data_IF_665124773513
#
_entry.id   IF_665124773513
#
_cell.length_a   1.000
_cell.length_b   1.000
_cell.length_c   1.000
_cell.angle_alpha   90.00
_cell.angle_beta   90.00
_cell.angle_gamma   90.00
#
_symmetry.space_group_name_H-M   'P 1'
#
loop_
_entity.id
_entity.type
_entity.pdbx_description
1 polymer ?
#
# COMPACT_ATOMS: atom_id res chain seq x y z
N UNK A 1 11.48 87.60 6.74
CA UNK A 1 12.06 87.11 5.88
C UNK A 1 11.04 85.54 5.47
N UNK A 2 11.06 84.94 4.41
CA UNK A 2 10.80 83.77 4.01
C UNK A 2 10.93 82.51 4.49
N UNK A 3 9.86 81.76 4.73
CA UNK A 3 9.07 81.42 3.66
C UNK A 3 8.48 79.48 3.84
N UNK A 4 7.33 78.99 3.67
CA UNK A 4 6.85 77.97 3.75
C UNK A 4 7.98 76.29 3.28
N UNK A 5 7.11 75.54 4.14
CA UNK A 5 7.09 74.13 3.57
C UNK A 5 6.32 73.48 3.66
N UNK A 6 6.08 73.25 2.33
CA UNK A 6 4.77 72.28 1.78
C UNK A 6 5.47 70.96 1.11
N UNK A 7 4.83 69.94 0.85
CA UNK A 7 4.57 68.41 0.87
C UNK A 7 5.58 68.09 -0.67
N UNK A 8 5.94 66.83 -0.21
CA UNK A 8 6.46 66.58 -1.87
C UNK A 8 6.88 65.00 -1.81
N UNK A 9 6.01 64.20 -1.59
CA UNK A 9 5.88 62.99 -2.69
C UNK A 9 6.99 62.06 -3.21
N UNK A 10 7.88 61.15 -2.81
CA UNK A 10 8.54 60.62 -3.50
C UNK A 10 7.80 59.36 -3.66
N UNK A 11 8.05 59.17 -5.29
CA UNK A 11 7.95 57.54 -5.97
C UNK A 11 8.86 56.70 -5.78
N UNK A 12 8.46 55.70 -6.11
CA UNK A 12 9.61 54.82 -7.04
C UNK A 12 8.67 54.22 -8.16
N UNK A 13 9.68 54.33 -9.59
CA UNK A 13 9.51 54.29 -10.84
C UNK A 13 9.01 52.48 -11.13
N UNK A 14 8.07 52.53 -12.37
CA UNK A 14 7.46 51.28 -12.94
C UNK A 14 8.72 51.25 -13.94
N UNK A 15 8.99 49.78 -13.70
CA UNK A 15 9.03 49.16 -15.19
C UNK A 15 8.47 48.10 -15.27
N UNK A 16 8.06 47.89 -16.61
CA UNK A 16 6.54 46.24 -16.64
C UNK A 16 7.60 45.60 -17.18
N UNK A 17 7.51 44.26 -17.09
CA UNK A 17 7.25 43.00 -17.93
C UNK A 17 6.40 42.09 -16.64
N UNK A 18 5.46 41.70 -17.54
CA UNK A 18 5.18 40.82 -19.13
C UNK A 18 5.42 39.18 -18.81
N UNK A 19 4.23 38.72 -17.34
CA UNK A 19 4.29 37.40 -17.33
C UNK A 19 2.90 37.18 -17.13
N UNK A 20 1.90 36.65 -17.91
CA UNK A 20 0.81 35.71 -18.09
C UNK A 20 1.45 34.90 -17.46
N UNK A 21 1.24 34.92 -16.03
CA UNK A 21 1.42 33.32 -15.52
C UNK A 21 -0.06 32.58 -16.17
N UNK A 22 -0.09 31.74 -16.95
CA UNK A 22 -0.55 30.64 -17.31
C UNK A 22 -1.20 29.93 -16.28
N UNK A 23 -2.11 30.45 -15.23
CA UNK A 23 -3.07 29.41 -14.49
C UNK A 23 -2.71 28.49 -14.91
N UNK A 24 -2.10 27.39 -14.15
CA UNK A 24 -2.14 25.98 -14.93
C UNK A 24 -3.32 25.50 -14.86
N UNK A 25 -4.08 25.39 -16.15
CA UNK A 25 -5.32 24.80 -16.08
C UNK A 25 -5.89 23.97 -15.01
N UNK A 26 -6.25 23.97 -13.97
CA UNK A 26 -6.79 23.17 -13.14
C UNK A 26 -7.88 22.34 -13.81
N UNK A 27 -6.73 20.97 -14.05
CA UNK A 27 -7.47 20.18 -14.74
C UNK A 27 -8.40 19.42 -13.69
N UNK A 28 -10.01 19.36 -13.98
CA UNK A 28 -11.25 18.93 -12.63
C UNK A 28 -10.83 17.88 -12.51
N UNK A 29 -10.60 17.10 -11.45
CA UNK A 29 -10.66 16.19 -11.29
C UNK A 29 -11.74 15.07 -11.59
N UNK A 30 -12.74 15.62 -11.46
CA UNK A 30 -14.10 15.36 -11.76
C UNK A 30 -14.25 15.37 -13.57
N UNK A 31 -14.73 14.38 -13.80
CA UNK A 31 -15.08 14.05 -15.14
C UNK A 31 -16.33 15.32 -15.35
N UNK A 32 -15.99 16.35 -16.21
CA UNK A 32 -17.24 17.66 -16.27
C UNK A 32 -18.03 16.87 -17.28
N UNK A 33 -18.10 16.28 -18.05
CA UNK A 33 -19.54 15.34 -18.72
C UNK A 33 -20.26 14.27 -18.18
N UNK A 34 -19.74 14.87 -16.59
CA UNK A 34 -20.45 13.67 -16.05
C UNK A 34 -20.62 14.41 -14.64
N UNK A 35 -21.23 15.56 -14.77
CA UNK A 35 -21.49 16.27 -13.18
C UNK A 35 -22.27 15.31 -12.00
N UNK A 36 -21.68 15.54 -11.06
CA UNK A 36 -22.52 15.61 -9.23
C UNK A 36 -24.08 15.94 -9.61
N UNK A 37 -24.83 15.15 -9.25
CA UNK A 37 -26.15 15.40 -8.86
C UNK A 37 -26.01 16.39 -7.65
N UNK A 38 -26.65 17.63 -7.23
CA UNK A 38 -26.54 18.10 -6.34
C UNK A 38 -27.08 17.93 -4.78
N UNK A 39 -28.34 16.80 -5.27
CA UNK A 39 -28.57 16.43 -3.43
C UNK A 39 -27.62 14.60 -3.28
N UNK A 40 -26.64 14.57 -4.47
CA UNK A 40 -26.19 13.33 -3.73
C UNK A 40 -25.10 13.42 -2.23
N UNK A 41 -25.59 11.98 -2.07
CA UNK A 41 -24.24 12.28 -0.61
C UNK A 41 -23.32 11.93 -0.86
N UNK A 42 -21.99 12.58 -0.35
CA UNK A 42 -20.23 12.21 -0.27
C UNK A 42 -20.30 11.46 1.09
N UNK A 43 -19.95 10.62 1.09
CA UNK A 43 -19.59 9.37 2.13
C UNK A 43 -17.96 8.91 1.93
N UNK A 44 -17.39 8.28 2.80
CA UNK A 44 -16.18 8.08 2.89
C UNK A 44 -16.05 6.11 3.38
N UNK A 45 -15.47 5.29 2.70
CA UNK A 45 -15.66 4.51 3.31
C UNK A 45 -13.60 3.11 3.37
N UNK A 46 -13.21 2.70 3.46
CA UNK A 46 -12.35 1.71 4.09
C UNK A 46 -11.18 1.55 5.51
N UNK A 47 -10.63 0.85 5.27
CA UNK A 47 -9.44 0.48 5.87
C UNK A 47 -7.80 0.80 5.66
N UNK A 48 -6.82 0.72 7.17
CA UNK A 48 -5.94 0.56 6.40
C UNK A 48 -5.38 -0.74 5.17
N UNK A 49 -6.08 -1.58 5.44
CA UNK A 49 -5.88 -3.01 4.32
C UNK A 49 -7.65 -4.10 4.64
N UNK A 50 -7.89 -4.32 3.19
CA UNK A 50 -8.68 -5.82 2.89
C UNK A 50 -8.52 -6.91 4.00
N UNK A 51 -9.31 -8.10 3.39
CA UNK A 51 -9.27 -9.25 3.73
C UNK A 51 -7.54 -9.55 2.76
N UNK A 52 -6.70 -10.25 3.14
CA UNK A 52 -5.78 -10.78 2.20
C UNK A 52 -6.18 -11.57 1.16
N UNK A 53 -5.48 -11.75 0.05
CA UNK A 53 -5.55 -12.30 -1.35
C UNK A 53 -4.32 -12.99 -1.01
N UNK A 54 -4.01 -14.23 -2.07
CA UNK A 54 -2.75 -15.02 -2.22
C UNK A 54 -2.08 -14.81 -3.09
N UNK A 55 -2.27 -13.24 -4.06
CA UNK A 55 -1.37 -12.93 -5.27
C UNK A 55 -1.20 -11.42 -4.97
N UNK A 56 -0.23 -10.55 -5.67
CA UNK A 56 -0.34 -9.08 -6.20
C UNK A 56 -1.51 -8.57 -6.82
N UNK A 57 -1.36 -7.58 -6.92
CA UNK A 57 -2.11 -6.58 -7.81
C UNK A 57 -1.58 -5.52 -8.56
N UNK A 58 -0.08 -5.47 -8.17
CA UNK A 58 1.00 -4.39 -8.46
C UNK A 58 2.19 -5.01 -7.85
N UNK A 59 3.61 -4.25 -8.51
CA UNK A 59 4.75 -4.53 -7.88
C UNK A 59 5.58 -3.60 -6.90
N UNK A 60 4.39 -3.35 -5.73
CA UNK A 60 4.52 -3.09 -4.17
C UNK A 60 5.27 -4.09 -3.94
N UNK A 61 5.29 -4.99 -3.59
CA UNK A 61 6.03 -5.98 -3.15
C UNK A 61 4.92 -6.53 -2.10
N UNK A 62 3.69 -5.81 -1.53
CA UNK A 62 2.05 -6.04 -0.94
C UNK A 62 1.94 -7.18 -1.32
N UNK A 63 1.03 -7.64 -0.48
CA UNK A 63 0.11 -8.51 -0.82
C UNK A 63 -1.24 -8.03 -1.19
N UNK A 64 -2.44 -8.00 -2.16
CA UNK A 64 -3.25 -7.96 -2.24
C UNK A 64 -4.36 -8.07 -1.06
N UNK A 65 -5.22 -7.27 -1.12
CA UNK A 65 -6.39 -7.02 -0.02
C UNK A 65 -7.29 -6.97 -1.14
N UNK A 66 -8.55 -7.25 0.11
CA UNK A 66 -10.30 -6.98 -0.98
C UNK A 66 -11.12 -6.42 0.30
N UNK A 67 -11.76 -5.41 -0.14
CA UNK A 67 -12.61 -4.67 0.52
C UNK A 67 -14.54 -4.72 -0.06
N UNK A 68 -15.16 -5.98 0.18
CA UNK A 68 -16.48 -5.98 0.09
C UNK A 68 -16.69 -4.37 0.82
N UNK A 69 -17.93 -3.85 -0.36
CA UNK A 69 -18.70 -2.44 -0.10
C UNK A 69 -20.08 -2.65 -0.29
N UNK A 70 -20.58 -2.64 0.83
CA UNK A 70 -22.32 -2.57 0.68
C UNK A 70 -22.78 -1.18 0.61
N UNK A 71 -23.59 -0.76 -0.17
CA UNK A 71 -24.23 0.57 -0.10
C UNK A 71 -25.64 0.38 -0.35
N UNK A 72 -26.50 0.91 1.09
CA UNK A 72 -27.90 0.52 1.64
C UNK A 72 -28.67 2.31 2.27
N UNK A 73 -28.43 3.15 0.76
CA UNK A 73 -29.06 3.99 0.87
C UNK A 73 -29.97 4.76 -0.30
N UNK A 74 -31.01 4.58 0.01
CA UNK A 74 -31.98 4.52 -0.95
C UNK A 74 -32.50 6.52 -1.19
N UNK A 75 -32.29 7.08 -0.39
CA UNK A 75 -33.13 8.76 -0.49
C UNK A 75 -32.60 9.42 -0.96
N UNK A 76 -31.14 9.64 -1.70
CA UNK A 76 -30.06 10.39 -2.42
C UNK A 76 -29.05 9.16 -3.12
N UNK A 77 -28.73 10.23 -4.48
CA UNK A 77 -27.59 9.17 -5.12
C UNK A 77 -26.49 9.27 -4.19
N UNK A 78 -25.09 8.28 -4.25
CA UNK A 78 -24.22 8.25 -3.45
C UNK A 78 -22.94 8.51 -4.14
N UNK A 79 -21.77 8.99 -3.67
CA UNK A 79 -20.44 9.45 -4.12
C UNK A 79 -19.85 8.61 -3.19
N UNK A 80 -18.87 7.94 -3.51
CA UNK A 80 -18.08 7.34 -2.42
C UNK A 80 -16.49 7.64 -2.39
N UNK A 81 -16.06 8.06 -1.22
CA UNK A 81 -14.74 8.15 -1.32
C UNK A 81 -14.17 6.52 -0.77
N UNK A 82 -13.18 5.95 -1.27
CA UNK A 82 -12.87 4.71 -1.23
C UNK A 82 -11.25 4.86 -0.75
N UNK A 83 -10.84 4.31 0.55
CA UNK A 83 -9.26 4.37 0.81
C UNK A 83 -8.57 3.64 1.43
N UNK A 84 -7.92 2.80 0.95
CA UNK A 84 -7.29 1.66 1.67
C UNK A 84 -5.53 2.28 1.45
N UNK A 85 -4.36 1.76 2.52
CA UNK A 85 -2.89 1.92 2.41
C UNK A 85 -2.56 0.64 1.27
N UNK A 86 -3.10 -0.34 1.17
CA UNK A 86 -2.60 -1.52 0.89
C UNK A 86 -3.30 -1.68 -0.59
N UNK A 87 -2.55 -2.42 -1.75
CA UNK A 87 -3.42 -2.68 -3.13
C UNK A 87 -4.53 -3.45 -2.58
N UNK A 88 -5.37 -3.28 -3.45
CA UNK A 88 -6.74 -3.15 -2.59
C UNK A 88 -8.18 -3.54 -3.71
N UNK A 89 -8.52 -4.11 -3.87
CA UNK A 89 -9.55 -4.95 -4.88
C UNK A 89 -10.98 -4.47 -3.99
N UNK A 90 -11.50 -3.33 -4.41
CA UNK A 90 -12.89 -3.14 -3.98
C UNK A 90 -14.34 -3.79 -4.61
N UNK A 91 -14.56 -4.48 -4.02
CA UNK A 91 -16.03 -5.72 -4.54
C UNK A 91 -17.27 -4.29 -4.11
N UNK A 92 -18.54 -3.78 -4.87
CA UNK A 92 -18.72 -2.94 -4.33
C UNK A 92 -20.25 -3.39 -5.28
N UNK A 93 -21.10 -3.72 -4.38
CA UNK A 93 -22.63 -3.80 -4.23
C UNK A 93 -23.41 -2.66 -3.72
N UNK A 94 -24.91 -2.69 -3.66
CA UNK A 94 -25.80 -1.93 -3.02
C UNK A 94 -27.47 -2.38 -3.38
N UNK A 95 -27.76 -2.33 -2.81
CA UNK A 95 -29.35 -2.73 -2.31
C UNK A 95 -30.25 -2.04 -3.70
N UNK A 96 -31.53 -2.82 -3.94
CA UNK A 96 -32.72 -1.79 -4.29
C UNK A 96 -33.06 -0.64 -4.09
N UNK A 97 -32.95 0.05 -4.76
CA UNK A 97 -33.15 1.64 -4.73
C UNK A 97 -32.25 2.39 -4.50
N UNK A 98 -30.92 1.47 -4.12
CA UNK A 98 -29.73 2.53 -3.91
C UNK A 98 -29.19 2.69 -5.45
N UNK A 99 -28.55 4.24 -5.50
CA UNK A 99 -27.95 4.84 -6.93
C UNK A 99 -26.63 5.13 -6.51
N UNK A 100 -25.77 4.83 -7.19
CA UNK A 100 -24.07 5.24 -7.32
C UNK A 100 -24.15 6.57 -8.07
N UNK A 101 -23.60 7.39 -7.61
CA UNK A 101 -23.30 8.49 -8.91
C UNK A 101 -21.73 8.59 -9.41
N UNK A 102 -20.36 7.78 -8.76
CA UNK A 102 -19.64 7.69 -8.93
C UNK A 102 -18.43 7.18 -7.26
N UNK A 103 -17.43 7.17 -7.63
CA UNK A 103 -16.15 6.89 -6.99
C UNK A 103 -15.11 7.44 -7.30
N UNK A 104 -14.21 7.67 -5.94
CA UNK A 104 -12.70 8.15 -6.42
C UNK A 104 -12.55 7.08 -5.23
N UNK A 105 -11.03 6.72 -5.70
CA UNK A 105 -10.63 5.54 -4.75
C UNK A 105 -9.35 6.07 -4.81
N UNK A 106 -8.60 6.02 -3.89
CA UNK A 106 -6.94 6.60 -3.11
C UNK A 106 -6.50 4.96 -2.43
N UNK A 107 -4.83 5.11 -2.41
CA UNK A 107 -4.46 4.76 -1.59
C UNK A 107 -2.88 4.83 -1.81
N UNK A 108 -1.92 4.20 -1.67
CA UNK A 108 -0.32 4.10 -1.33
C UNK A 108 -0.01 3.82 -2.52
N UNK A 109 -0.88 2.19 -2.61
CA UNK A 109 -0.72 1.16 -3.32
C UNK A 109 -1.90 1.05 -5.12
N UNK A 110 -1.69 0.31 -5.62
CA UNK A 110 -2.87 -0.38 -6.59
C UNK A 110 -4.39 -0.02 -5.95
N UNK A 111 -5.20 0.44 -6.37
CA UNK A 111 -6.43 0.36 -6.07
C UNK A 111 -7.29 -0.42 -7.55
N UNK A 112 -8.27 -1.15 -7.47
CA UNK A 112 -9.03 -1.49 -8.22
C UNK A 112 -10.78 -1.85 -8.25
N UNK A 113 -11.12 -1.10 -8.63
CA UNK A 113 -12.61 -0.93 -8.22
C UNK A 113 -13.34 -2.06 -9.33
N UNK A 114 -14.17 -3.11 -8.84
CA UNK A 114 -14.92 -3.94 -9.08
C UNK A 114 -16.63 -4.52 -8.68
N UNK A 115 -17.17 -4.55 -9.93
CA UNK A 115 -18.84 -4.76 -9.64
C UNK A 115 -19.33 -3.73 -10.03
N UNK A 116 -19.07 -2.45 -10.36
CA UNK A 116 -19.51 -1.69 -11.10
C UNK A 116 -20.01 -1.63 -12.78
N UNK A 117 -21.30 -0.88 -12.95
CA UNK A 117 -21.41 -0.63 -14.58
C UNK A 117 -20.65 0.79 -14.69
N UNK A 118 -20.13 0.20 -16.64
CA UNK A 118 -19.48 1.40 -16.98
C UNK A 118 -20.06 3.01 -16.81
N UNK A 119 -21.15 3.10 -16.29
CA UNK A 119 -21.94 4.39 -16.73
C UNK A 119 -21.18 4.99 -15.14
N UNK A 120 -20.50 4.15 -14.22
CA UNK A 120 -20.79 4.81 -12.87
C UNK A 120 -19.15 4.81 -13.45
N UNK A 121 -19.17 6.83 -13.37
CA UNK A 121 -17.44 7.19 -12.98
C UNK A 121 -16.70 6.79 -12.01
N UNK A 122 -15.37 6.02 -12.03
CA UNK A 122 -14.83 5.92 -11.08
C UNK A 122 -13.50 6.63 -11.37
N UNK A 123 -12.69 7.31 -10.38
CA UNK A 123 -11.51 8.19 -10.53
C UNK A 123 -10.24 7.30 -9.45
N UNK A 124 -9.28 7.27 -9.98
CA UNK A 124 -8.24 7.05 -9.39
C UNK A 124 -7.56 7.64 -8.72
N UNK A 125 -6.68 7.25 -7.64
CA UNK A 125 -5.81 8.58 -7.38
C UNK A 125 -4.73 8.27 -6.10
N UNK A 126 -4.06 7.59 -7.01
CA UNK A 126 -2.68 6.36 -6.10
C UNK A 126 -1.32 7.00 -6.72
N UNK A 127 -0.48 6.45 -5.94
CA UNK A 127 1.34 6.79 -6.17
C UNK A 127 1.12 6.61 -7.56
N UNK A 128 0.68 5.38 -8.39
CA UNK A 128 1.39 5.00 -9.75
C UNK A 128 0.67 6.29 -10.36
N UNK A 129 -0.51 6.85 -10.47
CA UNK A 129 -0.64 8.30 -11.41
C UNK A 129 -0.64 9.80 -10.25
N UNK A 130 0.23 9.55 -9.26
CA UNK A 130 0.99 10.57 -8.79
C UNK A 130 -0.18 11.23 -7.94
N UNK A 131 -1.06 10.63 -7.49
CA UNK A 131 -2.43 11.43 -6.58
C UNK A 131 -3.00 12.60 -7.08
N UNK A 132 -2.83 12.22 -8.48
CA UNK A 132 -3.99 13.50 -9.54
C UNK A 132 -5.15 14.21 -8.47
N UNK A 133 -5.68 13.01 -8.18
CA UNK A 133 -6.71 13.51 -7.15
C UNK A 133 -6.97 13.86 -5.99
N UNK A 134 -5.31 14.70 -5.33
CA UNK A 134 -5.55 13.93 -3.61
C UNK A 134 -5.02 12.60 -3.62
N UNK A 135 -4.33 12.33 -2.04
CA UNK A 135 -3.80 10.96 -1.68
C UNK A 135 -4.62 11.36 -0.58
N UNK A 136 -5.38 9.71 0.29
CA UNK A 136 -5.99 9.40 1.18
C UNK A 136 -6.30 8.02 1.42
N UNK A 137 -6.34 7.78 2.83
CA UNK A 137 -6.69 6.46 2.78
C UNK A 137 -7.45 6.10 4.16
N UNK A 138 -8.38 5.76 4.44
CA UNK A 138 -9.65 5.73 5.57
C UNK A 138 -8.82 4.86 6.91
N UNK A 139 -8.61 5.57 7.59
CA UNK A 139 -7.88 4.61 8.78
C UNK A 139 -8.54 5.61 9.76
N UNK A 140 -8.57 5.16 11.37
CA UNK A 140 -9.01 6.30 12.54
C UNK A 140 -7.92 7.17 12.88
N UNK A 141 -7.00 7.26 12.64
CA UNK A 141 -5.90 7.78 12.54
C UNK A 141 -5.47 9.27 11.37
N UNK A 142 -6.29 8.90 10.06
CA UNK A 142 -5.98 8.99 8.86
C UNK A 142 -7.45 10.57 8.60
N UNK A 143 -8.40 10.45 9.44
CA UNK A 143 -9.65 10.47 8.68
C UNK A 143 -9.68 12.31 8.46
N UNK A 144 -8.12 12.94 8.52
CA UNK A 144 -8.11 14.58 8.52
C UNK A 144 -7.58 14.46 7.10
N UNK A 145 -7.36 13.55 6.73
CA UNK A 145 -7.01 13.70 4.76
C UNK A 145 -8.59 14.13 4.03
N UNK A 146 -9.20 13.48 4.25
CA UNK A 146 -10.18 13.09 3.74
C UNK A 146 -11.06 14.45 3.38
N UNK A 147 -11.43 15.12 3.99
CA UNK A 147 -12.02 16.72 3.69
C UNK A 147 -11.52 18.00 3.17
N UNK A 148 -10.23 17.89 3.06
CA UNK A 148 -9.40 18.79 1.92
C UNK A 148 -9.31 18.15 0.60
N UNK A 149 -9.35 16.91 0.52
CA UNK A 149 -9.14 15.96 -1.17
C UNK A 149 -10.64 16.31 -1.11
N UNK A 150 -11.46 16.15 -0.46
CA UNK A 150 -13.36 15.91 -0.83
C UNK A 150 -13.36 17.93 -1.23
N UNK A 151 -13.32 18.65 -0.83
CA UNK A 151 -13.49 20.34 -0.69
C UNK A 151 -12.61 20.20 -2.22
N UNK A 152 -11.99 19.86 -2.86
CA UNK A 152 -10.91 20.26 -3.90
C UNK A 152 -11.51 18.98 -5.10
N UNK A 153 -12.11 18.18 -5.15
CA UNK A 153 -12.66 17.47 -5.87
C UNK A 153 -14.48 17.54 -6.23
N UNK A 154 -14.81 17.90 -5.02
CA UNK A 154 -16.13 18.04 -5.23
C UNK A 154 -16.81 19.22 -4.26
N UNK A 155 -16.02 20.17 -4.11
CA UNK A 155 -16.38 21.34 -3.11
C UNK A 155 -16.88 21.26 -2.14
N UNK A 156 -17.35 20.08 -1.73
CA UNK A 156 -17.80 19.72 -0.05
C UNK A 156 -17.27 18.98 0.86
N UNK A 157 -17.61 18.81 1.74
CA UNK A 157 -16.78 17.63 3.52
C UNK A 157 -17.73 16.24 2.90
N UNK A 158 -16.94 15.40 3.20
CA UNK A 158 -17.58 14.17 3.55
C UNK A 158 -18.88 14.23 4.64
N UNK A 159 -19.32 13.60 4.42
CA UNK A 159 -20.85 13.77 5.50
C UNK A 159 -20.85 12.55 6.73
N UNK A 160 -19.92 11.66 5.71
CA UNK A 160 -19.80 10.56 7.11
C UNK A 160 -18.55 9.28 6.65
N UNK A 161 -18.35 8.67 7.68
CA UNK A 161 -16.99 7.53 7.54
C UNK A 161 -17.50 6.24 7.42
N UNK A 162 -17.25 5.17 7.10
CA UNK A 162 -17.59 4.10 7.33
C UNK A 162 -16.27 3.26 7.39
N UNK A 163 -15.63 2.67 8.74
CA UNK A 163 -14.64 2.02 8.59
C UNK A 163 -15.31 0.46 8.34
N UNK A 164 -13.82 -0.04 7.55
CA UNK A 164 -14.45 -1.53 6.85
C UNK A 164 -13.32 -2.35 8.32
N UNK A 165 -14.31 -3.32 8.35
CA UNK A 165 -13.93 -4.66 9.36
C UNK A 165 -13.80 -5.86 8.70
N UNK A 166 -12.31 -6.86 8.92
CA UNK A 166 -12.60 -7.60 8.45
C UNK A 166 -13.04 -7.64 6.89
N UNK A 167 -12.33 -6.97 6.04
CA UNK A 167 -12.49 -6.54 4.76
C UNK A 167 -14.03 -6.25 4.44
N UNK A 168 -14.67 -6.07 4.94
CA UNK A 168 -16.16 -5.60 4.91
C UNK A 168 -16.42 -4.18 5.10
N UNK A 169 -17.43 -3.91 4.63
CA UNK A 169 -18.11 -2.10 5.07
C UNK A 169 -19.54 -2.38 4.45
N UNK A 170 -20.26 -1.60 5.33
CA UNK A 170 -21.83 -1.86 4.95
C UNK A 170 -22.01 0.13 5.18
N UNK A 171 -22.06 0.89 3.63
CA UNK A 171 -22.35 2.46 3.84
C UNK A 171 -23.72 2.73 3.71
N UNK A 172 -24.31 3.23 4.86
CA UNK A 172 -25.75 4.01 4.74
C UNK A 172 -26.25 2.75 6.19
N UNK A 173 -27.78 2.43 5.84
CA UNK A 173 -28.53 1.77 7.42
C UNK A 173 -27.81 0.13 7.14
N UNK A 174 -28.30 -0.33 8.56
CA UNK A 174 -27.70 -1.67 8.64
C UNK A 174 -28.87 -2.54 7.25
N UNK A 175 -28.14 -4.00 6.95
CA UNK A 175 -28.82 -4.51 5.77
C UNK A 175 -29.58 -5.67 6.44
N UNK A 176 -30.76 -5.78 5.65
CA UNK A 176 -31.77 -6.94 6.31
C UNK A 176 -31.33 -8.13 6.13
N UNK A 177 -31.74 -9.53 6.65
CA UNK A 177 -31.04 -10.42 6.64
C UNK A 177 -31.39 -11.21 4.86
N UNK A 178 -32.19 -10.78 4.60
CA UNK A 178 -33.06 -11.10 3.06
C UNK A 178 -33.03 -9.94 1.94
N UNK A 179 -31.88 -9.25 2.25
CA UNK A 179 -31.66 -8.29 1.08
C UNK A 179 -30.59 -8.64 -0.20
N UNK A 180 -31.58 -8.11 -1.21
CA UNK A 180 -30.90 -8.42 -2.50
C UNK A 180 -29.94 -7.34 -2.70
N UNK A 181 -28.64 -7.76 -3.01
CA UNK A 181 -27.50 -7.24 -3.51
C UNK A 181 -27.30 -7.48 -4.95
N UNK A 182 -27.16 -5.87 -5.66
CA UNK A 182 -27.16 -5.51 -6.41
C UNK A 182 -25.55 -5.52 -6.85
N UNK A 183 -24.69 -5.95 -8.37
CA UNK A 183 -23.92 -5.56 -8.93
C UNK A 183 -23.75 -5.49 -10.18
N UNK A 184 -22.81 -5.06 -10.60
CA UNK A 184 -22.33 -4.92 -12.25
C UNK A 184 -21.66 -6.09 -12.52
N UNK A 185 -20.68 -6.06 -13.42
CA UNK A 185 -19.86 -6.98 -13.61
C UNK A 185 -18.97 -7.52 -12.58
N UNK A 186 -18.97 -8.72 -11.98
CA UNK A 186 -17.98 -9.09 -11.41
C UNK A 186 -16.58 -9.50 -12.26
N UNK A 187 -15.49 -8.63 -11.55
CA UNK A 187 -14.11 -9.06 -11.50
C UNK A 187 -13.80 -10.09 -10.42
N UNK A 188 -13.15 -11.13 -11.77
CA UNK A 188 -12.77 -12.34 -10.69
C UNK A 188 -11.17 -12.04 -10.67
N UNK A 189 -11.10 -11.78 -8.97
CA UNK A 189 -10.12 -11.22 -8.14
C UNK A 189 -8.78 -12.22 -8.94
N UNK A 190 -8.89 -13.17 -9.49
CA UNK A 190 -7.87 -14.09 -9.97
C UNK A 190 -7.45 -13.11 -11.27
N UNK A 191 -7.90 -12.82 -12.42
CA UNK A 191 -7.61 -12.14 -13.53
C UNK A 191 -7.03 -10.63 -13.24
N UNK A 192 -7.05 -9.96 -11.83
CA UNK A 192 -6.14 -9.10 -12.03
C UNK A 192 -4.67 -9.53 -11.11
N UNK A 193 -4.50 -10.76 -10.67
CA UNK A 193 -2.91 -11.23 -10.19
C UNK A 193 -2.20 -10.94 -11.68
N UNK A 194 -1.03 -10.31 -11.05
CA UNK A 194 -0.11 -9.80 -11.79
C UNK A 194 0.98 -10.88 -12.26
N UNK A 195 0.55 -11.14 -13.66
CA UNK A 195 1.44 -12.52 -13.84
C UNK A 195 2.45 -12.43 -14.01
N UNK A 196 2.92 -13.87 -14.15
CA UNK A 196 4.02 -14.50 -13.78
C UNK A 196 5.14 -14.48 -12.54
N UNK A 197 4.05 -13.84 -11.69
CA UNK A 197 4.55 -13.53 -9.74
C UNK A 197 3.93 -14.65 -9.43
N UNK A 198 5.23 -15.38 -7.92
CA UNK A 198 4.73 -16.69 -7.43
C UNK A 198 3.34 -15.97 -6.51
N UNK A 199 2.67 -16.77 -5.89
CA UNK A 199 1.81 -16.78 -5.21
C UNK A 199 2.62 -15.93 -3.49
N UNK A 200 1.28 -15.03 -3.01
CA UNK A 200 2.16 -13.77 -1.59
C UNK A 200 2.08 -14.99 -0.71
N UNK A 201 3.23 -14.16 0.73
CA UNK A 201 3.33 -14.73 1.56
C UNK A 201 3.18 -16.42 2.03
N UNK A 202 2.30 -16.74 2.55
CA UNK A 202 2.89 -18.09 3.26
C UNK A 202 2.29 -18.86 2.25
N UNK A 203 1.56 -18.71 1.36
CA UNK A 203 1.65 -19.59 -0.04
C UNK A 203 2.21 -19.78 -0.65
N UNK A 204 2.74 -18.78 -0.73
CA UNK A 204 4.35 -18.11 -1.83
C UNK A 204 5.32 -19.42 -1.14
N UNK A 205 5.60 -19.29 -0.14
CA UNK A 205 6.32 -20.03 0.88
C UNK A 205 6.24 -21.44 0.55
N UNK A 206 4.93 -21.96 1.22
CA UNK A 206 4.35 -23.25 0.56
C UNK A 206 4.81 -24.21 -0.23
N UNK A 207 4.46 -22.97 -1.49
CA UNK A 207 4.56 -23.34 -3.02
C UNK A 207 5.91 -23.47 -3.45
N UNK A 208 6.95 -22.86 -2.49
CA UNK A 208 8.26 -22.75 -3.29
C UNK A 208 9.01 -24.08 -2.92
N UNK A 209 8.23 -24.64 -1.66
CA UNK A 209 8.74 -25.74 -0.69
C UNK A 209 8.37 -27.20 -1.86
N UNK A 210 7.03 -26.98 -2.02
CA UNK A 210 6.60 -28.18 -2.56
C UNK A 210 7.53 -27.88 -4.28
N UNK A 211 7.48 -26.79 -5.01
CA UNK A 211 8.46 -26.66 -6.02
C UNK A 211 10.00 -27.18 -5.34
N UNK A 212 10.11 -27.57 -4.27
CA UNK A 212 12.23 -27.53 -3.87
C UNK A 212 12.78 -26.52 -5.07
N UNK A 213 11.75 -25.33 -4.36
CA UNK A 213 12.88 -24.28 -4.70
C UNK A 213 13.53 -23.33 -3.04
N UNK A 214 12.47 -24.06 -2.15
CA UNK A 214 12.94 -23.70 -0.79
C UNK A 214 12.77 -25.45 0.11
N UNK A 215 13.48 -25.19 1.19
CA UNK A 215 13.09 -26.44 2.15
C UNK A 215 13.77 -25.63 3.56
N UNK A 216 12.80 -26.25 4.50
CA UNK A 216 13.00 -25.75 5.86
C UNK A 216 14.85 -25.78 6.13
N UNK A 217 14.88 -25.08 6.80
CA UNK A 217 16.07 -24.49 7.45
C UNK A 217 16.23 -25.36 8.83
N UNK A 218 17.67 -25.73 9.02
CA UNK A 218 18.57 -26.47 10.25
C UNK A 218 18.69 -26.00 10.97
N UNK A 219 19.19 -26.10 12.11
CA UNK A 219 20.43 -25.59 12.92
C UNK A 219 21.83 -25.67 12.30
N UNK A 220 22.14 -26.62 11.79
CA UNK A 220 22.91 -26.57 10.65
C UNK A 220 23.20 -25.32 9.71
N UNK A 221 22.48 -25.42 9.10
CA UNK A 221 22.50 -23.94 7.90
C UNK A 221 22.50 -22.37 9.03
N UNK A 222 22.03 -22.41 9.90
CA UNK A 222 22.27 -21.45 11.15
C UNK A 222 23.46 -21.68 11.28
N UNK A 223 24.66 -22.72 11.46
CA UNK A 223 25.71 -22.82 11.97
C UNK A 223 26.59 -22.52 10.48
N UNK A 224 26.33 -23.04 9.57
CA UNK A 224 27.31 -22.56 8.63
C UNK A 224 27.17 -21.05 8.15
N UNK A 225 26.37 -20.76 8.42
CA UNK A 225 26.01 -18.81 7.87
C UNK A 225 27.18 -18.64 9.16
N UNK A 226 27.22 -18.71 10.48
CA UNK A 226 27.95 -18.21 11.58
C UNK A 226 29.28 -18.73 10.81
N UNK A 227 29.76 -20.01 10.71
CA UNK A 227 31.34 -20.09 10.21
C UNK A 227 31.43 -19.25 9.31
N UNK A 228 30.88 -18.85 8.30
CA UNK A 228 31.17 -18.15 7.11
C UNK A 228 31.23 -16.50 7.58
N UNK A 229 30.33 -15.98 8.42
CA UNK A 229 30.21 -14.62 8.73
C UNK A 229 31.72 -14.36 9.55
N UNK A 230 32.09 -15.55 9.98
CA UNK A 230 33.50 -15.26 11.08
C UNK A 230 34.69 -15.53 10.32
N UNK A 231 34.37 -16.42 8.88
CA UNK A 231 35.42 -16.17 8.11
C UNK A 231 35.69 -14.97 7.45
N UNK A 232 34.93 -13.83 6.94
CA UNK A 232 34.66 -12.59 6.57
C UNK A 232 35.07 -11.59 7.38
N UNK A 233 35.11 -11.94 9.05
CA UNK A 233 35.02 -11.03 9.73
C UNK A 233 36.68 -10.55 9.91
N UNK A 234 37.24 -9.30 9.87
CA UNK A 234 38.37 -9.28 10.00
C UNK A 234 39.66 -10.07 12.02
N UNK A 235 40.08 -10.33 11.66
CA UNK A 235 40.57 -11.04 13.22
C UNK A 235 40.83 -9.32 13.66
N UNK A 236 40.54 -9.38 15.31
CA UNK A 236 40.70 -8.34 16.13
C UNK A 236 42.13 -8.65 16.60
N UNK A 237 43.26 -7.97 16.44
CA UNK A 237 44.97 -7.94 17.05
C UNK A 237 44.31 -7.29 18.57
N UNK A 238 43.74 -8.06 19.30
CA UNK A 238 43.26 -7.66 20.33
C UNK A 238 43.87 -8.79 21.62
N UNK A 239 44.62 -8.36 22.70
CA UNK A 239 44.84 -9.98 23.54
C UNK A 239 43.66 -10.26 24.30
N UNK A 240 43.64 -11.55 24.69
CA UNK A 240 42.11 -12.04 25.28
C UNK A 240 42.23 -11.66 26.90
N UNK A 241 40.93 -11.47 27.32
CA UNK A 241 40.64 -10.87 28.38
C UNK A 241 40.54 -12.27 28.92
N UNK A 242 40.64 -12.29 30.68
CA UNK A 242 40.70 -13.83 31.65
C UNK A 242 39.49 -13.57 31.73
N UNK A 243 38.68 -15.06 31.81
CA UNK A 243 37.45 -14.96 31.94
C UNK A 243 36.45 -14.08 30.99
N UNK A 244 37.13 -13.80 29.93
CA UNK A 244 36.23 -13.46 28.59
C UNK A 244 36.14 -14.16 27.76
N UNK A 245 35.05 -15.22 26.77
CA UNK A 245 35.20 -15.35 25.55
C UNK A 245 35.41 -13.90 24.35
N UNK A 246 36.68 -14.21 23.58
CA UNK A 246 36.44 -12.95 22.87
C UNK A 246 35.70 -13.18 21.52
N UNK A 247 34.51 -14.17 21.18
CA UNK A 247 33.89 -14.86 20.17
C UNK A 247 32.52 -14.13 20.68
N UNK A 248 31.76 -13.11 20.43
CA UNK A 248 30.68 -12.90 20.66
C UNK A 248 29.67 -13.96 20.12
N UNK A 249 28.52 -14.66 20.57
CA UNK A 249 27.87 -16.14 20.60
C UNK A 249 27.20 -15.40 19.11
N UNK A 250 26.89 -15.84 17.91
CA UNK A 250 25.60 -15.55 17.27
C UNK A 250 24.83 -16.42 17.39
N UNK A 251 23.59 -15.97 17.11
CA UNK A 251 22.42 -16.59 17.30
C UNK A 251 21.25 -16.57 16.31
N UNK A 252 21.75 -16.86 14.72
CA UNK A 252 20.86 -16.56 13.21
C UNK A 252 19.52 -17.55 14.16
N UNK A 253 18.59 -16.83 13.37
CA UNK A 253 17.28 -17.27 14.25
C UNK A 253 16.68 -18.31 13.20
N UNK A 254 16.01 -19.56 13.53
CA UNK A 254 15.17 -20.31 13.28
C UNK A 254 13.30 -20.32 12.56
N UNK A 255 13.09 -18.79 13.61
CA UNK A 255 12.15 -18.88 13.27
C UNK A 255 11.48 -18.51 11.48
N UNK A 256 10.34 -19.39 10.97
CA UNK A 256 10.17 -19.54 9.64
C UNK A 256 10.91 -19.32 8.52
N UNK A 257 12.09 -20.47 8.84
CA UNK A 257 13.18 -20.28 8.38
C UNK A 257 12.98 -21.60 6.77
N UNK A 258 14.22 -20.95 5.65
CA UNK A 258 14.32 -21.81 4.81
C UNK A 258 15.64 -21.79 4.13
N UNK A 259 16.36 -22.74 3.22
CA UNK A 259 17.38 -22.61 2.75
C UNK A 259 16.53 -22.80 1.21
N UNK A 260 17.18 -21.66 0.70
CA UNK A 260 17.06 -21.44 -1.10
C UNK A 260 17.90 -22.64 -1.48
N UNK A 261 17.50 -23.67 -2.16
CA UNK A 261 18.03 -24.68 -3.13
C UNK A 261 18.28 -24.29 -4.45
N UNK A 262 17.89 -22.88 -5.27
CA UNK A 262 18.38 -22.80 -6.45
C UNK A 262 17.45 -21.28 -7.13
N UNK A 263 17.51 -21.12 -8.16
CA UNK A 263 16.20 -19.72 -8.19
C UNK A 263 15.58 -19.68 -7.96
N UNK A 264 15.15 -18.57 -7.07
CA UNK A 264 14.22 -17.92 -6.60
C UNK A 264 13.40 -16.44 -6.41
N UNK A 265 12.31 -16.25 -5.75
CA UNK A 265 11.63 -14.94 -6.13
C UNK A 265 11.12 -15.09 -4.78
N UNK A 266 11.29 -14.15 -4.19
CA UNK A 266 10.62 -13.69 -3.16
C UNK A 266 9.16 -13.47 -3.26
N UNK A 267 8.06 -14.30 -2.52
CA UNK A 267 6.73 -14.35 -2.17
C UNK A 267 6.97 -12.30 -1.96
N UNK A 268 5.83 -11.85 -2.25
CA UNK A 268 4.85 -10.36 -2.10
C UNK A 268 5.04 -10.47 -0.68
N UNK A 269 3.86 -9.80 0.53
CA UNK A 269 3.51 -9.69 1.85
C UNK A 269 4.56 -10.48 2.88
N UNK A 270 5.63 -10.53 2.71
CA UNK A 270 6.62 -11.02 3.88
C UNK A 270 7.35 -10.17 4.96
N UNK A 271 6.08 -9.41 5.86
CA UNK A 271 5.59 -8.72 6.56
C UNK A 271 5.59 -9.14 7.86
N UNK A 272 5.91 -8.15 8.77
CA UNK A 272 5.22 -8.64 9.83
C UNK A 272 5.17 -10.28 10.39
N UNK A 273 4.40 -10.83 10.95
CA UNK A 273 4.01 -12.06 11.14
C UNK A 273 4.61 -13.27 10.31
N UNK A 274 4.18 -12.64 8.62
CA UNK A 274 4.23 -13.23 7.57
C UNK A 274 6.29 -12.98 7.25
N UNK A 275 7.03 -12.44 8.02
CA UNK A 275 8.43 -12.33 7.10
C UNK A 275 8.81 -13.85 7.82
N UNK A 276 9.71 -14.09 6.76
CA UNK A 276 10.40 -15.17 7.13
C UNK A 276 12.01 -15.67 7.48
N UNK A 277 13.19 -16.39 7.28
CA UNK A 277 14.70 -16.33 7.48
C UNK A 277 15.10 -17.49 6.50
N UNK A 278 15.92 -16.55 5.78
CA UNK A 278 16.63 -17.45 4.20
C UNK A 278 17.56 -17.20 4.80
N UNK A 279 18.40 -18.80 4.25
CA UNK A 279 19.70 -19.43 4.13
C UNK A 279 19.92 -19.34 2.36
N UNK A 280 21.00 -18.58 2.13
CA UNK A 280 21.13 -18.94 0.72
C UNK A 280 22.70 -19.43 0.68
N UNK A 281 23.02 -20.96 0.49
CA UNK A 281 24.25 -22.03 0.14
C UNK A 281 24.73 -21.09 -0.69
N UNK A 282 26.37 -21.80 -0.94
CA UNK A 282 27.29 -21.53 -1.53
C UNK A 282 26.77 -21.84 -2.94
N UNK A 283 26.69 -21.04 -4.02
CA UNK A 283 26.80 -21.51 -5.40
C UNK A 283 25.15 -21.42 -6.25
N UNK A 284 24.16 -20.98 -4.83
CA UNK A 284 22.95 -20.44 -5.53
C UNK A 284 22.99 -19.29 -5.85
N UNK A 285 22.71 -19.18 -6.54
CA UNK A 285 22.05 -17.98 -6.93
C UNK A 285 21.70 -16.55 -6.07
N UNK A 286 21.74 -15.36 -6.01
CA UNK A 286 20.71 -14.49 -5.06
C UNK A 286 19.78 -14.48 -5.76
N UNK A 287 18.38 -14.80 -4.35
CA UNK A 287 16.91 -14.21 -5.00
C UNK A 287 16.39 -13.12 -5.50
N UNK A 288 15.80 -13.23 -6.34
CA UNK A 288 15.10 -12.23 -6.68
C UNK A 288 14.04 -11.79 -6.22
N UNK A 289 13.72 -10.47 -6.34
CA UNK A 289 12.40 -9.57 -5.69
C UNK A 289 12.68 -8.56 -4.64
N UNK A 290 11.68 -8.59 -3.67
CA UNK A 290 12.11 -7.61 -2.57
C UNK A 290 11.23 -9.08 -1.49
N UNK A 291 12.56 -8.95 -0.09
CA UNK A 291 12.16 -9.96 0.76
C UNK A 291 11.51 -9.65 1.69
N UNK A 292 10.89 -7.95 1.68
CA UNK A 292 10.38 -7.64 2.61
C UNK A 292 10.77 -7.33 4.13
N UNK A 293 10.28 -7.62 5.04
CA UNK A 293 10.82 -7.69 6.34
C UNK A 293 11.63 -8.88 6.94
N UNK A 294 12.04 -10.23 5.40
CA UNK A 294 12.87 -11.09 6.18
C UNK A 294 13.81 -10.93 6.52
N UNK A 295 14.51 -11.78 6.78
CA UNK A 295 16.14 -11.81 6.84
C UNK A 295 16.87 -12.82 6.16
N UNK A 296 17.71 -12.45 5.72
CA UNK A 296 18.25 -13.21 4.29
C UNK A 296 20.14 -13.22 4.73
N UNK A 297 20.32 -14.98 5.03
CA UNK A 297 21.70 -15.13 5.79
C UNK A 297 22.76 -15.65 3.95
N UNK A 298 23.17 -15.01 3.66
CA UNK A 298 24.18 -15.12 2.99
C UNK A 298 25.47 -16.14 2.92
N UNK A 299 25.47 -17.45 2.74
CA UNK A 299 26.58 -18.03 3.06
C UNK A 299 28.31 -17.79 2.46
N UNK A 300 27.62 -17.20 1.13
CA UNK A 300 28.95 -17.16 0.18
C UNK A 300 30.11 -15.64 0.90
N UNK A 301 29.09 -14.97 1.16
CA UNK A 301 29.69 -13.82 1.36
C UNK A 301 30.24 -13.30 3.11
N UNK A 302 28.74 -14.53 4.05
CA UNK A 302 28.65 -14.29 4.99
C UNK A 302 28.17 -12.91 5.47
N UNK A 303 27.29 -12.43 4.66
CA UNK A 303 26.33 -10.77 4.87
C UNK A 303 25.12 -11.45 5.63
N UNK A 304 24.57 -10.41 6.18
CA UNK A 304 23.02 -10.35 6.80
C UNK A 304 22.21 -9.52 5.91
N UNK A 305 21.17 -9.66 5.73
CA UNK A 305 20.27 -8.32 4.91
C UNK A 305 18.98 -8.56 5.64
N UNK A 306 18.69 -7.56 6.11
CA UNK A 306 17.23 -7.21 7.20
C UNK A 306 17.27 -6.76 8.31
N UNK A 307 16.09 -6.57 9.21
CA UNK A 307 16.18 -5.52 10.56
C UNK A 307 17.10 -6.82 11.28
N UNK A 308 16.66 -8.11 11.02
CA UNK A 308 17.43 -8.82 12.32
C UNK A 308 18.49 -8.75 12.07
N UNK A 309 19.46 -8.02 11.52
CA UNK A 309 21.24 -8.51 11.22
C UNK A 309 21.31 -7.93 12.00
N UNK A 310 21.19 -6.50 12.42
CA UNK A 310 21.44 -5.43 13.53
C UNK A 310 21.86 -6.05 14.92
N UNK A 311 20.76 -7.01 15.66
CA UNK A 311 20.18 -7.49 16.78
C UNK A 311 21.26 -8.92 16.78
N UNK A 312 21.76 -9.47 15.97
CA UNK A 312 22.69 -10.66 16.00
C UNK A 312 24.42 -10.02 16.64
#
# INVERSE_FOLDING_TARGET
MRGVATEGTLMPTKEAQGGIVKEADEVSCWPLDRPLPENARLLAAGAYAGRELEFQIDSSGHRATQIDVVVNITDAPVVLMLGAYEPTVWAISWTEGSRLAGILVSGNHRQVVAGLPDAIPVIESTQENRYRCGSFYVAEDHLHELNPVARQVFGRPVEMVYLAKEGRVVVGADLPPDAVLLHGATIDPDALRLPGTPLAGAAGLAEAERLGLLRKATIKDAQGWVEAYRRHQPKIDAPPVSGETTEKPLHPTLHNAYVVLREFTYPAGLYGGNMATFYVPLGVPAPKGNPGHSTVFDIATGTCQGAMCKAL
#
